data_IF_271835968026
#
_entry.id   IF_271835968026
#
_cell.length_a   1.000
_cell.length_b   1.000
_cell.length_c   1.000
_cell.angle_alpha   90.00
_cell.angle_beta   90.00
_cell.angle_gamma   90.00
#
_symmetry.space_group_name_H-M   'P 1'
#
loop_
_entity.id
_entity.type
_entity.pdbx_description
1 polymer ?
#
# COMPACT_ATOMS: atom_id res chain seq x y z
N UNK A 1 12.55 5.12 14.32
CA UNK A 1 11.24 5.98 13.49
C UNK A 1 10.73 4.98 12.32
N UNK A 2 9.10 5.17 13.23
CA UNK A 2 8.30 4.17 11.94
C UNK A 2 7.81 4.55 10.96
N UNK A 3 7.92 4.29 9.58
CA UNK A 3 7.72 4.77 8.42
C UNK A 3 6.73 3.70 7.62
N UNK A 4 5.54 4.10 7.47
CA UNK A 4 4.49 3.51 6.30
C UNK A 4 4.21 4.40 5.30
N UNK A 5 3.47 3.48 4.27
CA UNK A 5 2.66 4.34 3.06
C UNK A 5 1.63 4.56 2.28
N UNK A 6 0.87 4.99 2.11
CA UNK A 6 -0.56 4.84 1.33
C UNK A 6 -0.84 4.55 0.15
N UNK A 7 -1.39 3.92 -0.27
CA UNK A 7 -1.44 2.87 -1.54
C UNK A 7 -3.16 3.64 -2.62
N UNK A 8 -2.67 4.09 -3.29
CA UNK A 8 -3.91 3.92 -4.14
C UNK A 8 -4.46 3.17 -4.52
N UNK A 9 -6.10 2.82 -4.73
CA UNK A 9 -6.69 1.29 -4.55
C UNK A 9 -7.57 1.24 -6.06
N UNK A 10 -6.24 1.30 -7.10
CA UNK A 10 -6.34 1.42 -8.01
C UNK A 10 -7.07 -0.14 -8.85
N UNK A 11 -7.82 -0.01 -9.46
CA UNK A 11 -7.83 -1.67 -10.36
C UNK A 11 -6.20 -2.07 -11.45
N UNK A 12 -5.76 -2.94 -11.08
CA UNK A 12 -6.31 -3.83 -10.55
C UNK A 12 -5.72 -4.46 -9.27
N UNK A 13 -6.93 -4.76 -8.48
CA UNK A 13 -6.29 -5.25 -6.82
C UNK A 13 -5.07 -5.84 -6.34
N UNK A 14 -4.81 -6.82 -7.48
CA UNK A 14 -3.08 -7.45 -7.61
C UNK A 14 -2.11 -6.21 -7.13
N UNK A 15 -2.41 -5.19 -7.88
CA UNK A 15 -1.15 -4.52 -8.06
C UNK A 15 -0.83 -3.65 -6.82
N UNK A 16 -2.02 -3.22 -6.17
CA UNK A 16 -2.10 -2.99 -4.76
C UNK A 16 -1.49 -4.01 -3.53
N UNK A 17 -1.36 -5.15 -3.82
CA UNK A 17 -0.93 -6.67 -2.88
C UNK A 17 0.65 -6.52 -3.52
N UNK A 18 0.85 -6.72 -4.95
CA UNK A 18 2.21 -6.40 -4.84
C UNK A 18 2.91 -5.43 -4.60
N UNK A 19 2.44 -3.82 -4.45
CA UNK A 19 3.44 -2.78 -4.11
C UNK A 19 3.39 -3.06 -2.03
N UNK A 20 2.05 -3.53 -1.19
CA UNK A 20 2.28 -3.75 -0.43
C UNK A 20 3.64 -4.53 0.26
N UNK A 21 3.43 -6.08 -0.37
CA UNK A 21 4.29 -6.72 -0.16
C UNK A 21 6.29 -6.27 -0.82
N UNK A 22 6.38 -5.00 -1.65
CA UNK A 22 7.64 -4.34 -1.59
C UNK A 22 7.69 -3.60 -0.43
N UNK A 23 7.00 -2.65 0.11
CA UNK A 23 7.23 -2.07 1.13
C UNK A 23 7.44 -2.80 2.40
N UNK A 24 6.87 -4.30 2.39
CA UNK A 24 7.13 -4.61 3.61
C UNK A 24 8.42 -5.52 3.64
N UNK A 25 8.95 -6.01 2.05
CA UNK A 25 11.04 -6.27 1.84
C UNK A 25 11.53 -5.19 2.20
N UNK A 26 10.74 -3.44 1.78
CA UNK A 26 11.67 -2.73 2.66
C UNK A 26 11.50 -1.65 3.40
N UNK A 27 11.00 -2.70 4.59
CA UNK A 27 10.93 -1.89 6.08
C UNK A 27 9.81 -0.98 6.33
N UNK A 28 9.28 -1.03 5.55
CA UNK A 28 7.89 0.02 6.27
C UNK A 28 7.25 -0.82 7.39
N UNK A 29 6.64 -0.50 8.08
CA UNK A 29 5.87 -1.29 9.25
C UNK A 29 4.28 -0.99 9.21
N UNK A 30 3.64 -0.15 7.73
CA UNK A 30 2.12 0.20 7.98
C UNK A 30 1.87 0.23 6.60
N UNK A 31 1.09 -0.31 5.94
CA UNK A 31 0.17 0.07 4.44
C UNK A 31 -0.93 0.19 4.64
N UNK A 32 -1.80 1.57 4.27
CA UNK A 32 -2.74 1.67 4.51
C UNK A 32 -3.29 1.81 2.26
N UNK A 33 -4.88 1.78 3.06
CA UNK A 33 -5.36 2.47 1.44
C UNK A 33 -6.36 3.39 1.92
N UNK A 34 -7.03 3.96 0.98
CA UNK A 34 -8.50 5.02 0.89
C UNK A 34 -9.27 4.55 0.30
N UNK A 35 -10.91 4.69 1.02
CA UNK A 35 -12.40 4.26 0.37
C UNK A 35 -12.27 5.87 -0.26
N UNK A 36 -12.01 5.40 -1.81
CA UNK A 36 -12.62 6.67 -2.30
C UNK A 36 -13.83 6.55 -3.00
N UNK A 37 -14.82 7.55 -3.45
CA UNK A 37 -15.70 7.66 -4.30
C UNK A 37 -15.39 7.60 -5.86
N UNK A 38 -14.45 8.80 -6.10
CA UNK A 38 -13.98 9.56 -7.53
C UNK A 38 -13.34 7.88 -8.21
#
# INVERSE_FOLDING_TARGET
>A
MDIGVVLQNDPPARAVIDLAKKAETAGFTHVWTFDSHV
#
